data_IF_684250877490
#
_entry.id   IF_684250877490
#
_cell.length_a   1.000
_cell.length_b   1.000
_cell.length_c   1.000
_cell.angle_alpha   90.00
_cell.angle_beta   90.00
_cell.angle_gamma   90.00
#
_symmetry.space_group_name_H-M   'P 1'
#
loop_
_entity.id
_entity.type
_entity.pdbx_description
1 polymer ?
#
# COMPACT_ATOMS: atom_id res chain seq x y z
N UNK A 1 -15.69 0.21 -13.99
CA UNK A 1 -14.80 0.93 -13.16
C UNK A 1 -14.42 0.30 -12.29
N UNK A 2 -13.66 -0.25 -12.07
CA UNK A 2 -12.65 -0.77 -10.76
C UNK A 2 -11.88 0.39 -9.55
N UNK A 3 -13.24 0.13 -9.09
CA UNK A 3 -12.99 1.37 -7.56
C UNK A 3 -12.05 0.65 -6.69
N UNK A 4 -11.03 0.33 -7.28
CA UNK A 4 -9.81 -0.21 -6.08
C UNK A 4 -9.62 -0.13 -4.73
N UNK A 5 -9.38 1.56 -4.72
CA UNK A 5 -9.34 1.93 -3.73
C UNK A 5 -10.45 2.22 -2.58
N UNK A 6 -11.51 2.08 -2.70
CA UNK A 6 -12.65 1.23 -1.72
C UNK A 6 -12.02 0.15 -1.50
N UNK A 7 -12.37 -0.88 -2.48
CA UNK A 7 -12.25 -2.31 -1.95
C UNK A 7 -10.84 -2.67 -1.85
N UNK A 8 -9.72 -1.45 -1.60
CA UNK A 8 -8.73 -2.26 -0.52
C UNK A 8 -8.57 -2.37 0.68
N UNK A 9 -8.34 -3.20 1.23
CA UNK A 9 -8.06 -3.60 2.64
C UNK A 9 -6.59 -3.38 3.22
N UNK A 10 -5.85 -2.96 2.48
CA UNK A 10 -4.59 -2.12 2.51
C UNK A 10 -4.58 -1.16 1.68
N UNK A 11 -3.69 0.20 1.98
CA UNK A 11 -2.96 1.54 1.57
C UNK A 11 -1.80 1.41 1.93
N UNK A 12 -1.10 1.42 1.12
CA UNK A 12 0.99 2.06 0.99
C UNK A 12 0.67 3.10 0.61
N UNK A 13 1.42 3.57 0.95
CA UNK A 13 1.92 5.00 0.56
C UNK A 13 3.63 5.44 1.11
N UNK A 14 3.97 5.25 -0.65
CA UNK A 14 5.12 5.61 -0.94
C UNK A 14 6.23 6.49 -1.09
N UNK A 15 7.07 7.42 -0.38
CA UNK A 15 7.86 8.21 -0.88
C UNK A 15 6.91 9.82 -1.55
N UNK A 16 5.28 9.74 -0.65
CA UNK A 16 4.70 11.16 -1.09
C UNK A 16 4.23 12.02 0.53
N UNK A 17 4.47 12.88 0.44
CA UNK A 17 3.33 13.74 1.85
C UNK A 17 2.26 13.96 1.82
N UNK A 18 1.31 13.48 0.61
CA UNK A 18 -0.07 13.25 0.71
C UNK A 18 -0.53 14.50 0.57
N UNK A 19 0.16 16.01 0.26
CA UNK A 19 -0.54 17.00 0.03
C UNK A 19 -1.01 17.60 -0.98
N UNK A 20 -1.01 16.94 -1.65
CA UNK A 20 -1.62 16.90 -3.47
C UNK A 20 -3.26 16.34 -3.55
N UNK A 21 -3.96 16.82 -3.40
CA UNK A 21 -5.58 15.80 -3.36
C UNK A 21 -5.99 15.98 -5.24
N UNK A 22 -6.73 15.31 -5.88
CA UNK A 22 -7.25 13.93 -4.77
C UNK A 22 -6.42 13.36 -4.51
N UNK A 23 -5.29 13.50 -5.18
CA UNK A 23 -4.50 11.81 -4.70
C UNK A 23 -3.47 11.50 -3.52
N UNK A 24 -3.45 12.66 -2.66
CA UNK A 24 -3.19 12.34 -1.34
C UNK A 24 -4.34 11.82 -0.29
N UNK A 25 -5.55 11.83 -0.98
CA UNK A 25 -6.55 11.24 -0.04
C UNK A 25 -7.03 9.96 -0.15
N UNK A 26 -6.72 9.12 -1.70
CA UNK A 26 -7.07 8.13 -1.87
C UNK A 26 -6.70 7.13 -1.01
N UNK A 27 -5.44 7.17 0.11
CA UNK A 27 -5.55 6.29 0.95
C UNK A 27 -6.58 5.70 1.93
N UNK A 28 -7.01 7.47 2.39
CA UNK A 28 -7.63 7.75 3.42
C UNK A 28 -9.48 6.65 2.86
N UNK A 29 -9.33 6.10 1.39
CA UNK A 29 -10.64 5.86 0.77
C UNK A 29 -10.93 4.40 1.57
N UNK A 30 -9.91 3.42 1.42
CA UNK A 30 -9.62 1.92 2.07
C UNK A 30 -9.57 2.05 3.58
N UNK A 31 -9.27 3.08 4.25
CA UNK A 31 -9.67 3.34 5.90
C UNK A 31 -11.03 3.42 6.04
N UNK A 32 -11.38 4.47 5.39
CA UNK A 32 -13.12 4.53 5.61
C UNK A 32 -13.92 3.44 5.13
N UNK A 33 -13.18 2.49 4.59
CA UNK A 33 -14.06 1.47 4.42
C UNK A 33 -13.50 -0.04 5.50
N UNK A 34 -12.84 0.39 6.15
CA UNK A 34 -12.34 -0.67 7.47
C UNK A 34 -11.19 -1.31 6.96
N UNK A 35 -9.97 -1.04 5.83
CA UNK A 35 -8.81 -1.16 5.71
C UNK A 35 -8.23 -0.22 6.76
N UNK A 36 -6.85 -0.72 6.22
CA UNK A 36 -5.47 -0.26 6.79
C UNK A 36 -4.80 1.13 5.97
N UNK A 37 -4.07 1.58 6.70
CA UNK A 37 -3.27 2.35 5.84
C UNK A 37 -1.81 2.16 6.30
N UNK A 38 -0.67 2.45 5.48
CA UNK A 38 0.72 2.04 6.13
C UNK A 38 1.52 3.27 4.89
N UNK A 39 2.25 3.99 5.56
CA UNK A 39 3.31 5.32 5.29
C UNK A 39 4.62 4.76 5.54
N UNK A 40 5.23 5.01 4.53
CA UNK A 40 6.86 5.03 4.31
C UNK A 40 6.94 6.16 3.53
N UNK A 41 7.81 7.14 4.86
CA UNK A 41 8.40 8.32 3.99
C UNK A 41 9.18 8.81 5.22
N UNK A 42 10.57 9.25 4.28
CA UNK A 42 11.62 10.00 5.42
C UNK A 42 10.76 11.24 6.00
N UNK A 43 9.59 12.15 6.05
CA UNK A 43 8.98 13.33 6.45
C UNK A 43 7.83 12.83 6.75
N UNK A 44 7.37 13.59 7.84
CA UNK A 44 5.79 13.87 7.81
C UNK A 44 5.37 13.98 6.69
N UNK A 45 3.96 13.34 6.92
CA UNK A 45 2.82 13.03 6.08
C UNK A 45 1.47 14.40 6.36
N UNK A 46 0.89 15.19 5.30
CA UNK A 46 -0.52 14.98 5.49
C UNK A 46 -1.53 14.50 7.01
N UNK A 47 -1.32 12.64 6.69
CA UNK A 47 -2.30 12.02 7.17
C UNK A 47 -1.65 11.01 8.11
N UNK A 48 -0.75 11.29 8.63
CA UNK A 48 0.64 10.53 9.95
C UNK A 48 -0.92 10.46 10.44
N UNK A 49 -1.71 10.90 11.65
CA UNK A 49 -2.44 10.77 12.00
C UNK A 49 -3.83 9.40 11.99
N UNK A 50 -3.66 9.42 10.90
CA UNK A 50 -5.07 8.67 10.22
C UNK A 50 -3.92 6.95 9.49
N UNK A 51 -2.77 6.97 10.02
CA UNK A 51 -1.82 5.72 9.14
C UNK A 51 -1.87 4.91 10.83
N UNK A 52 -2.00 3.46 10.28
CA UNK A 52 -2.12 2.47 11.13
C UNK A 52 -0.48 1.77 11.52
N UNK A 53 0.43 2.27 10.31
CA UNK A 53 2.00 1.97 10.93
C UNK A 53 2.48 2.77 10.03
N UNK A 54 3.42 3.96 10.65
CA UNK A 54 4.63 5.07 9.56
C UNK A 54 5.58 4.21 9.92
N UNK A 55 6.74 3.99 8.56
CA UNK A 55 7.79 3.47 8.41
C UNK A 55 8.70 5.03 8.22
N UNK A 56 9.45 5.48 9.62
CA UNK A 56 10.57 6.32 8.88
C UNK A 56 11.57 6.52 8.12
N UNK A 57 11.95 6.12 7.15
CA UNK A 57 12.99 5.05 6.46
C UNK A 57 13.09 5.51 4.78
N UNK A 58 14.03 4.89 4.10
CA UNK A 58 13.85 4.87 2.72
C UNK A 58 12.96 4.02 2.19
N UNK A 59 12.60 4.46 1.11
CA UNK A 59 11.49 3.12 0.55
C UNK A 59 12.31 1.91 0.18
N UNK A 60 13.82 2.23 -0.77
CA UNK A 60 14.38 1.14 -1.02
C UNK A 60 14.27 -0.15 -0.09
N UNK A 61 15.02 0.38 1.44
CA UNK A 61 15.61 -0.23 2.15
C UNK A 61 14.07 -1.44 2.80
N UNK A 62 13.28 -0.36 2.83
CA UNK A 62 11.68 -1.15 3.46
C UNK A 62 11.73 -2.29 2.48
N UNK A 63 11.55 -1.67 1.01
CA UNK A 63 10.91 -2.31 -0.08
C UNK A 63 12.12 -3.86 0.05
N UNK A 64 13.51 -3.38 -0.13
CA UNK A 64 14.18 -4.51 0.16
C UNK A 64 13.99 -5.78 1.19
N UNK A 65 13.77 -5.34 2.03
CA UNK A 65 14.06 -6.02 3.70
C UNK A 65 12.43 -6.73 3.27
N UNK A 66 10.82 -6.30 2.71
CA UNK A 66 9.72 -7.07 2.36
C UNK A 66 9.89 -7.92 1.62
N UNK A 67 10.59 -7.34 0.53
CA UNK A 67 10.76 -8.60 -0.91
C UNK A 67 11.61 -9.57 -0.64
N UNK A 68 12.51 -9.17 0.53
CA UNK A 68 13.84 -10.85 1.71
C UNK A 68 12.23 -11.75 2.19
N UNK A 69 12.16 -10.83 2.68
CA UNK A 69 10.63 -11.48 3.72
C UNK A 69 9.31 -12.09 3.14
N UNK A 70 9.19 -11.97 1.96
CA UNK A 70 8.68 -11.99 0.94
C UNK A 70 8.67 -13.62 0.04
N UNK A 71 9.83 -13.58 -0.10
CA UNK A 71 10.87 -14.26 -0.99
C UNK A 71 10.57 -14.16 -2.36
N UNK A 72 10.62 -12.82 -2.63
CA UNK A 72 10.60 -12.27 -4.08
C UNK A 72 11.34 -11.92 -4.08
N UNK A 73 11.80 -12.25 -5.34
CA UNK A 73 13.45 -11.75 -6.19
C UNK A 73 12.76 -10.71 -6.74
N UNK A 74 13.77 -9.90 -6.62
CA UNK A 74 13.64 -8.29 -7.52
C UNK A 74 14.81 -8.25 -8.22
N UNK A 75 14.53 -8.02 -9.51
CA UNK A 75 15.17 -7.55 -10.94
C UNK A 75 15.81 -6.69 -10.65
N UNK A 76 16.79 -6.64 -10.73
CA UNK A 76 17.65 -4.96 -10.92
C UNK A 76 17.90 -4.20 -12.30
N UNK A 77 17.93 -5.25 -13.02
CA UNK A 77 18.73 -5.00 -14.36
C UNK A 77 17.30 -4.84 -15.41
N UNK A 78 16.39 -4.07 -15.55
CA UNK A 78 15.53 -3.91 -17.05
C UNK A 78 15.81 -2.70 -18.06
N UNK A 79 15.04 -3.14 -19.36
CA UNK A 79 15.86 -2.41 -20.30
C UNK A 79 13.93 -1.47 -20.52
N UNK A 80 15.02 -0.33 -20.37
CA UNK A 80 14.20 1.14 -20.47
C UNK A 80 12.98 1.80 -20.91
N UNK A 81 13.57 0.92 -22.21
CA UNK A 81 12.97 1.18 -23.56
C UNK A 81 11.40 0.25 -23.58
N UNK A 82 11.93 -0.91 -22.55
CA UNK A 82 10.52 -2.04 -22.87
C UNK A 82 9.50 -1.52 -22.12
N UNK A 83 8.14 -1.14 -22.73
CA UNK A 83 7.05 -1.22 -22.21
C UNK A 83 6.13 -2.36 -22.46
N UNK A 84 5.51 -1.90 -21.04
CA UNK A 84 4.45 -3.23 -20.80
C UNK A 84 2.97 -2.75 -20.93
N UNK A 85 2.57 -2.89 -22.02
CA UNK A 85 1.31 -2.42 -22.00
C UNK A 85 -0.16 -3.43 -21.05
N UNK A 86 0.27 -4.43 -20.72
CA UNK A 86 -0.70 -4.87 -20.07
C UNK A 86 0.41 -5.80 -18.87
N UNK A 87 -0.20 -6.19 -17.74
CA UNK A 87 -0.06 -6.51 -16.44
C UNK A 87 0.24 -8.61 -16.97
N UNK A 88 1.26 -8.59 -16.98
CA UNK A 88 1.60 -10.35 -17.28
C UNK A 88 1.17 -11.01 -15.64
N UNK A 89 0.57 -10.55 -14.73
CA UNK A 89 -0.08 -11.16 -13.48
C UNK A 89 -0.95 -10.64 -13.90
N UNK A 90 -1.93 -11.77 -13.62
CA UNK A 90 -3.81 -11.80 -13.70
C UNK A 90 -4.21 -10.90 -12.73
N UNK A 91 -5.07 -9.80 -12.85
CA UNK A 91 -5.81 -9.15 -12.36
C UNK A 91 -6.47 -10.72 -11.30
N UNK A 92 -6.28 -10.39 -10.16
CA UNK A 92 -7.20 -11.27 -9.28
C UNK A 92 -8.28 -10.80 -8.75
N UNK A 93 -9.38 -10.74 -9.23
CA UNK A 93 -10.34 -10.92 -8.49
C UNK A 93 -10.69 -10.79 -7.10
N UNK A 94 -10.93 -9.81 -6.37
CA UNK A 94 -10.64 -9.77 -4.81
C UNK A 94 -11.98 -9.75 -4.41
N UNK A 95 -12.47 -11.12 -4.10
CA UNK A 95 -13.78 -11.45 -3.71
C UNK A 95 -13.91 -10.88 -1.95
N UNK A 96 -14.43 -10.03 -1.91
CA UNK A 96 -14.79 -9.57 0.13
C UNK A 96 -14.68 -10.54 1.11
N UNK A 97 -13.76 -10.64 1.48
CA UNK A 97 -13.71 -11.85 2.67
C UNK A 97 -14.11 -10.70 3.89
N UNK A 98 -15.56 -10.69 4.00
CA UNK A 98 -16.28 -10.42 5.25
C UNK A 98 -15.72 -10.87 6.51
N UNK A 99 -14.76 -11.59 6.76
CA UNK A 99 -14.40 -12.26 8.12
C UNK A 99 -14.11 -10.96 9.04
N UNK A 100 -14.58 -10.31 9.21
CA UNK A 100 -14.34 -9.11 10.54
C UNK A 100 -13.41 -10.15 11.43
N UNK A 101 -12.19 -10.22 11.61
CA UNK A 101 -11.29 -10.64 12.52
C UNK A 101 -11.75 -9.44 14.12
N UNK A 102 -12.65 -10.64 15.02
CA UNK A 102 -12.50 -10.18 16.21
C UNK A 102 -11.27 -10.23 17.19
N UNK A 103 -10.95 -9.34 17.36
CA UNK A 103 -9.57 -8.88 18.34
C UNK A 103 -10.27 -9.73 19.81
N UNK A 104 -9.52 -10.49 20.08
CA UNK A 104 -10.00 -11.07 21.35
C UNK A 104 -9.19 -9.82 22.47
N UNK A 105 -9.92 -9.66 23.30
CA UNK A 105 -9.46 -8.98 24.70
C UNK A 105 -9.10 -9.93 25.71
N UNK A 106 -7.45 -9.85 25.62
CA UNK A 106 -7.18 -10.27 26.73
C UNK A 106 -7.08 -9.61 28.02
N UNK A 107 -8.00 -10.92 28.86
CA UNK A 107 -8.33 -10.25 30.06
C UNK A 107 -7.02 -9.89 31.45
#
# INVERSE_FOLDING_TARGET
MNDNKKNADLSICMGTTLQITPAGDLPLLAKKNGGKMVIINLSKTKHDEKADLIINARVDDVMRMLMTTMDIDVVQKFNADFIVPLSIHPLERFRKNRKRWKMKKEE
#
